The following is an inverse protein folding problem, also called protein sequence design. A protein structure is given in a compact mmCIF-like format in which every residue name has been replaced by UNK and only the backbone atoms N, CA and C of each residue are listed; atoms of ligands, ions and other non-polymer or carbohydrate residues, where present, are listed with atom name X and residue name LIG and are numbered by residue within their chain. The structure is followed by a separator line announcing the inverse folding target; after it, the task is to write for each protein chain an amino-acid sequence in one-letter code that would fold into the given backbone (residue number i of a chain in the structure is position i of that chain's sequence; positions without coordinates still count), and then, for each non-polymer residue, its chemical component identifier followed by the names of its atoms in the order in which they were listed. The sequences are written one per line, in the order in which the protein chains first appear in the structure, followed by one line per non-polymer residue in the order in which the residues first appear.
data_IF_789498602630
#
_entry.id   IF_789498602630
#
_cell.length_a   1.000
_cell.length_b   1.000
_cell.length_c   1.000
_cell.angle_alpha   90.00
_cell.angle_beta   90.00
_cell.angle_gamma   90.00
#
_symmetry.space_group_name_H-M   'P 1'
#
loop_
_entity.id
_entity.type
_entity.pdbx_description
1 polymer ?
#
# COMPACT_ATOMS: atom_id res chain seq x y z
N UNK A 1 32.60 -17.64 50.57
CA UNK A 1 32.56 -15.95 49.69
C UNK A 1 32.59 -16.29 48.50
N UNK A 2 33.72 -17.34 48.00
CA UNK A 2 34.27 -17.33 46.15
C UNK A 2 32.59 -17.72 45.32
N UNK A 3 31.37 -19.00 46.14
CA UNK A 3 30.42 -19.18 45.90
C UNK A 3 29.39 -17.93 45.20
N UNK A 4 29.57 -17.61 45.99
CA UNK A 4 28.17 -15.92 46.17
C UNK A 4 28.43 -15.23 45.14
N UNK A 5 29.98 -14.95 44.59
CA UNK A 5 30.40 -14.20 43.19
C UNK A 5 29.68 -14.81 42.03
N UNK A 6 29.55 -16.15 42.02
CA UNK A 6 29.23 -17.01 41.04
C UNK A 6 27.98 -16.49 40.77
N UNK A 7 27.32 -16.49 41.66
CA UNK A 7 25.61 -16.59 41.89
C UNK A 7 25.72 -14.50 41.12
N UNK A 8 25.82 -13.79 41.79
CA UNK A 8 25.76 -12.56 41.16
C UNK A 8 26.51 -12.25 39.78
N UNK A 9 27.53 -12.76 39.45
CA UNK A 9 27.99 -12.75 37.76
C UNK A 9 26.50 -13.81 36.89
N UNK A 10 26.39 -14.78 37.37
CA UNK A 10 25.40 -15.52 36.97
C UNK A 10 23.77 -14.73 36.66
N UNK A 11 23.26 -13.70 37.39
CA UNK A 11 22.44 -13.13 37.68
C UNK A 11 22.71 -11.80 36.70
N UNK A 12 23.73 -11.26 36.74
CA UNK A 12 24.17 -9.99 35.83
C UNK A 12 23.87 -10.54 34.13
N UNK A 13 24.69 -12.26 33.68
CA UNK A 13 24.30 -12.07 32.83
C UNK A 13 23.29 -12.84 32.26
N UNK A 14 22.73 -13.42 33.45
CA UNK A 14 20.92 -13.37 32.80
C UNK A 14 20.24 -12.22 33.15
N UNK A 15 20.04 -11.47 33.39
CA UNK A 15 19.22 -10.28 33.29
C UNK A 15 20.00 -9.57 31.90
N UNK A 16 20.95 -9.32 31.45
CA UNK A 16 21.49 -8.77 30.69
C UNK A 16 21.01 -9.65 29.15
N UNK A 17 20.57 -11.42 29.37
CA UNK A 17 20.93 -11.93 27.69
C UNK A 17 19.41 -12.17 28.05
N UNK A 18 18.27 -11.16 29.01
CA UNK A 18 16.89 -10.86 29.67
C UNK A 18 16.77 -9.65 27.98
N UNK A 19 17.46 -8.64 28.80
CA UNK A 19 17.40 -7.28 28.40
C UNK A 19 17.57 -7.12 26.66
N UNK A 20 18.81 -8.06 26.43
CA UNK A 20 19.32 -8.23 24.69
C UNK A 20 18.20 -8.69 24.23
N UNK A 21 17.35 -9.58 24.77
CA UNK A 21 16.31 -10.57 23.81
C UNK A 21 15.37 -9.38 24.09
N UNK A 22 15.09 -9.02 25.07
CA UNK A 22 13.73 -8.09 25.01
C UNK A 22 14.02 -6.49 24.24
N UNK A 23 15.20 -5.74 23.83
CA UNK A 23 15.64 -4.80 23.25
C UNK A 23 15.34 -5.12 22.10
N UNK A 24 15.87 -6.67 21.45
CA UNK A 24 15.94 -7.10 19.84
C UNK A 24 14.78 -7.23 19.22
N UNK A 25 13.63 -7.26 20.57
CA UNK A 25 12.02 -7.81 20.02
C UNK A 25 11.27 -6.87 19.92
N UNK A 26 11.51 -5.31 20.09
CA UNK A 26 11.07 -4.35 19.81
C UNK A 26 11.92 -3.66 18.62
N UNK A 27 11.28 -4.02 17.33
CA UNK A 27 11.78 -3.28 16.25
C UNK A 27 10.33 -2.15 16.53
N UNK A 28 10.73 -0.97 16.58
CA UNK A 28 10.02 0.38 16.20
C UNK A 28 9.63 0.36 15.23
N UNK A 29 8.34 0.22 14.76
CA UNK A 29 7.63 0.47 13.66
C UNK A 29 7.03 1.75 13.72
N UNK A 30 6.84 2.37 12.48
CA UNK A 30 6.98 3.68 12.13
C UNK A 30 5.02 3.80 11.84
N UNK A 31 4.59 4.33 12.53
CA UNK A 31 3.00 4.44 12.26
C UNK A 31 2.64 5.48 11.43
N UNK A 32 1.59 5.31 10.27
CA UNK A 32 1.19 6.38 9.83
C UNK A 32 0.39 7.37 10.02
N UNK A 33 0.53 8.28 10.90
CA UNK A 33 -0.47 9.29 11.31
C UNK A 33 -1.18 10.44 10.93
N UNK A 34 -1.80 10.63 10.77
CA UNK A 34 -2.11 11.63 9.60
C UNK A 34 -2.08 13.41 10.59
N UNK A 35 -1.54 14.07 10.20
CA UNK A 35 -1.12 15.50 10.66
C UNK A 35 -1.41 16.62 10.05
N UNK A 36 -2.21 18.15 10.50
CA UNK A 36 -2.17 18.91 9.48
C UNK A 36 -1.11 19.64 8.32
N UNK A 37 -1.70 19.46 7.21
CA UNK A 37 -0.73 19.75 6.21
C UNK A 37 0.08 20.62 6.52
N UNK A 38 1.31 20.70 5.88
CA UNK A 38 1.92 22.02 5.51
C UNK A 38 2.11 22.66 4.36
N UNK A 39 1.82 23.87 4.43
CA UNK A 39 2.01 24.71 3.03
C UNK A 39 2.59 25.07 2.74
N UNK A 40 4.02 24.68 3.43
CA UNK A 40 5.15 26.00 2.88
C UNK A 40 6.08 24.61 2.42
N UNK A 41 5.96 23.58 2.74
CA UNK A 41 6.74 22.22 1.94
C UNK A 41 6.01 21.64 1.26
N UNK A 42 6.84 21.13 0.32
CA UNK A 42 6.23 19.90 -0.87
C UNK A 42 6.88 18.41 -0.96
N UNK A 43 6.69 18.10 -1.22
CA UNK A 43 7.44 16.62 -2.74
C UNK A 43 8.24 17.64 -3.82
N UNK A 44 9.23 17.20 -3.83
CA UNK A 44 10.31 17.45 -5.30
C UNK A 44 9.28 16.72 -6.14
N UNK A 45 9.40 15.05 -5.74
CA UNK A 45 9.34 13.86 -6.48
C UNK A 45 8.78 13.15 -6.42
N UNK A 46 7.83 12.12 -6.77
CA UNK A 46 7.44 10.94 -5.74
C UNK A 46 7.01 9.87 -7.11
N UNK A 47 6.62 8.74 -6.56
CA UNK A 47 6.39 8.44 -7.62
C UNK A 47 6.06 6.54 -7.58
N UNK A 48 5.90 5.56 -8.04
CA UNK A 48 5.57 4.47 -8.39
C UNK A 48 6.05 3.72 -9.42
N UNK A 49 6.78 2.64 -9.68
CA UNK A 49 7.12 1.99 -11.12
C UNK A 49 6.81 0.60 -11.04
N UNK A 50 6.15 -0.29 -11.84
CA UNK A 50 6.13 -1.25 -12.47
C UNK A 50 6.67 -1.08 -13.92
N UNK A 51 7.83 -2.45 -13.51
CA UNK A 51 8.99 -2.42 -14.66
C UNK A 51 9.37 -4.04 -14.85
N UNK A 52 8.89 -4.34 -16.44
CA UNK A 52 9.32 -5.83 -17.15
C UNK A 52 10.90 -5.76 -17.24
N UNK A 53 11.47 -6.26 -15.88
CA UNK A 53 13.02 -6.90 -15.56
C UNK A 53 13.08 -7.47 -17.05
N UNK A 54 12.68 -8.42 -17.60
CA UNK A 54 13.31 -10.03 -18.11
C UNK A 54 12.80 -11.39 -17.89
N UNK A 55 13.04 -12.03 -18.63
CA UNK A 55 12.42 -13.34 -18.52
C UNK A 55 14.13 -14.30 -17.47
N UNK A 56 13.16 -14.96 -16.92
CA UNK A 56 14.49 -15.71 -16.26
C UNK A 56 14.13 -16.97 -16.80
N UNK A 57 13.04 -17.91 -16.97
CA UNK A 57 13.35 -19.33 -17.99
C UNK A 57 11.74 -19.03 -18.41
N UNK A 58 11.73 -20.23 -19.18
CA UNK A 58 10.30 -20.06 -20.63
C UNK A 58 9.31 -19.39 -20.02
N UNK A 59 8.64 -20.15 -18.80
CA UNK A 59 7.60 -19.62 -18.41
C UNK A 59 7.22 -18.90 -17.10
N UNK A 60 8.04 -18.13 -16.70
CA UNK A 60 8.48 -17.63 -16.02
C UNK A 60 9.59 -16.27 -16.27
N UNK A 61 8.65 -14.59 -15.41
CA UNK A 61 9.59 -13.24 -15.53
C UNK A 61 9.59 -12.75 -14.28
N UNK A 62 10.14 -11.66 -14.59
CA UNK A 62 10.29 -10.77 -13.40
C UNK A 62 9.64 -9.02 -13.37
N UNK A 63 9.00 -9.01 -12.30
CA UNK A 63 8.23 -7.35 -12.67
C UNK A 63 9.32 -6.48 -11.60
N UNK A 64 9.82 -5.87 -11.32
CA UNK A 64 10.75 -4.97 -10.90
C UNK A 64 9.57 -3.66 -10.41
N UNK A 65 9.37 -4.20 -8.84
CA UNK A 65 8.66 -2.66 -8.32
C UNK A 65 9.17 -1.75 -7.45
N UNK A 66 9.38 -0.52 -8.30
CA UNK A 66 9.51 0.64 -7.78
C UNK A 66 9.24 1.59 -6.52
N UNK A 67 9.65 2.42 -5.41
CA UNK A 67 8.55 3.44 -4.93
C UNK A 67 9.77 4.34 -4.80
N UNK A 68 9.57 5.46 -4.81
CA UNK A 68 10.40 6.26 -4.40
C UNK A 68 10.04 7.78 -3.94
N UNK A 69 10.04 8.52 -3.12
CA UNK A 69 9.71 10.03 -2.88
C UNK A 69 10.71 11.07 -2.30
N UNK A 70 10.95 12.46 -3.17
CA UNK A 70 11.90 13.57 -2.59
C UNK A 70 11.19 14.78 -2.19
N UNK A 71 11.46 14.80 -0.82
CA UNK A 71 11.24 16.21 -0.18
C UNK A 71 12.00 17.53 -0.41
N UNK A 72 11.01 18.71 -0.18
CA UNK A 72 12.11 19.67 -0.51
C UNK A 72 13.57 20.19 0.68
N UNK A 73 13.55 19.58 1.83
CA UNK A 73 14.03 19.08 2.86
C UNK A 73 14.00 17.84 3.53
N UNK A 74 15.08 17.65 4.33
CA UNK A 74 14.74 16.98 5.22
C UNK A 74 13.95 17.06 6.19
N UNK A 75 12.78 15.60 6.16
CA UNK A 75 11.63 15.61 7.44
C UNK A 75 12.37 14.97 8.48
N UNK A 76 11.56 15.14 9.70
CA UNK A 76 12.09 14.43 10.71
C UNK A 76 11.64 12.70 10.59
N UNK A 77 10.41 12.22 10.01
CA UNK A 77 10.53 11.54 9.57
C UNK A 77 9.37 11.09 8.15
N UNK A 78 10.52 10.64 7.46
CA UNK A 78 9.00 10.00 5.99
C UNK A 78 9.22 8.57 6.34
N UNK A 79 7.92 8.27 5.53
CA UNK A 79 7.63 7.04 5.00
C UNK A 79 6.83 6.59 4.17
N UNK A 80 7.02 5.94 2.98
CA UNK A 80 6.62 5.39 1.96
C UNK A 80 6.00 3.56 2.02
N UNK A 81 4.75 3.73 1.57
CA UNK A 81 4.34 2.49 1.43
C UNK A 81 3.54 2.36 0.56
N UNK A 82 3.81 1.09 -0.32
CA UNK A 82 2.79 0.28 -1.45
C UNK A 82 2.67 -0.60 -1.47
N UNK A 83 1.56 -1.07 -1.72
CA UNK A 83 0.73 -2.09 -1.88
C UNK A 83 0.34 -2.35 -3.61
N UNK A 84 1.04 -3.97 -3.77
CA UNK A 84 1.12 -4.52 -4.97
C UNK A 84 -0.13 -5.52 -4.59
N UNK A 85 -0.75 -5.21 -5.89
CA UNK A 85 -2.21 -6.08 -6.46
C UNK A 85 -1.39 -6.58 -7.77
N UNK A 86 -1.82 -8.20 -8.15
CA UNK A 86 -1.56 -9.08 -8.91
C UNK A 86 -2.75 -9.57 -9.50
N UNK A 87 -3.44 -9.39 -10.65
CA UNK A 87 -4.83 -9.97 -10.96
C UNK A 87 -5.72 -9.56 -10.03
N UNK A 88 -6.07 -8.73 -9.72
CA UNK A 88 -6.78 -8.40 -8.41
C UNK A 88 -6.75 -8.51 -7.00
N UNK A 89 -6.05 -8.91 -6.34
CA UNK A 89 -5.44 -9.82 -5.50
C UNK A 89 -4.10 -9.55 -4.62
N UNK A 90 -3.73 -9.25 -3.84
CA UNK A 90 -2.52 -8.36 -2.95
C UNK A 90 -1.77 -9.61 -3.38
N UNK A 91 -0.54 -8.80 -3.39
CA UNK A 91 0.70 -9.80 -3.88
C UNK A 91 1.80 -9.34 -2.41
N UNK A 92 1.79 -8.01 -2.48
CA UNK A 92 2.99 -7.90 -1.78
C UNK A 92 2.61 -6.46 -0.85
N UNK A 93 3.35 -6.29 -0.01
CA UNK A 93 2.98 -4.94 0.42
C UNK A 93 4.95 -4.13 0.83
N UNK A 94 5.51 -3.20 0.68
CA UNK A 94 6.56 -2.70 0.44
C UNK A 94 6.41 -1.95 1.45
N UNK A 95 6.97 -1.54 2.43
CA UNK A 95 7.62 0.35 3.53
C UNK A 95 8.59 0.11 3.51
N UNK A 96 8.75 1.65 3.75
CA UNK A 96 10.17 2.02 4.30
C UNK A 96 10.07 3.23 5.00
N UNK A 97 10.66 3.32 6.46
CA UNK A 97 10.67 4.39 6.91
C UNK A 97 12.04 5.09 7.42
N UNK A 98 12.04 6.28 7.25
CA UNK A 98 13.55 6.73 7.65
C UNK A 98 13.40 8.05 8.33
N UNK A 99 14.67 8.29 9.14
CA UNK A 99 14.28 9.85 9.95
C UNK A 99 15.55 10.89 9.51
N UNK A 100 14.96 12.22 9.33
CA UNK A 100 16.24 13.22 8.90
C UNK A 100 16.42 13.08 7.86
N UNK A 101 15.83 12.17 6.58
CA UNK A 101 15.86 11.96 5.75
C UNK A 101 15.05 12.56 4.80
N UNK A 102 15.71 13.65 3.09
CA UNK A 102 14.90 13.77 2.15
C UNK A 102 14.08 12.96 0.95
N UNK A 103 14.72 11.63 1.23
CA UNK A 103 14.66 10.77 0.09
C UNK A 103 14.23 9.44 0.63
N UNK A 104 12.95 8.91 0.53
CA UNK A 104 13.23 7.67 0.05
C UNK A 104 12.94 7.12 -1.21
N UNK A 105 13.87 6.01 -1.11
CA UNK A 105 13.77 5.23 -1.97
C UNK A 105 14.10 3.41 -2.14
N UNK A 106 12.73 2.72 -2.50
CA UNK A 106 12.74 0.83 -2.13
C UNK A 106 12.67 0.57 -3.57
N UNK A 107 13.60 -0.60 -3.79
CA UNK A 107 13.34 -1.72 -5.15
C UNK A 107 13.13 -2.81 -4.45
N UNK A 108 12.30 -3.27 -5.45
CA UNK A 108 12.03 -4.88 -4.57
C UNK A 108 11.81 -5.70 -6.42
N UNK A 109 11.85 -6.82 -6.61
CA UNK A 109 11.57 -8.13 -7.50
C UNK A 109 10.42 -8.81 -7.50
N UNK A 110 9.86 -9.33 -8.16
CA UNK A 110 8.48 -10.46 -8.26
C UNK A 110 8.49 -10.91 -9.28
N UNK A 111 8.12 -12.70 -8.75
CA UNK A 111 8.49 -13.41 -10.29
C UNK A 111 6.91 -13.62 -10.63
N UNK A 112 7.01 -13.26 -11.92
CA UNK A 112 5.30 -14.27 -12.36
C UNK A 112 5.33 -15.12 -13.50
N UNK A 113 4.28 -15.58 -13.37
CA UNK A 113 4.34 -16.73 -14.46
C UNK A 113 2.62 -16.42 -15.21
N UNK A 114 2.71 -16.73 -16.20
CA UNK A 114 1.48 -16.39 -17.38
C UNK A 114 0.95 -14.83 -17.77
N UNK A 115 -0.13 -14.92 -18.35
CA UNK A 115 -0.43 -13.49 -18.90
C UNK A 115 -1.22 -12.93 -17.82
N UNK A 116 -0.39 -11.77 -17.08
CA UNK A 116 -0.92 -11.20 -15.76
C UNK A 116 -0.89 -9.51 -15.92
N UNK A 117 -2.17 -9.00 -15.24
CA UNK A 117 -1.70 -7.64 -14.79
C UNK A 117 -1.70 -7.20 -12.92
N UNK A 118 -0.17 -6.10 -13.52
CA UNK A 118 -0.09 -5.57 -11.69
C UNK A 118 -0.72 -4.24 -11.77
N UNK A 119 -0.71 -4.23 -11.07
CA UNK A 119 -1.13 -2.71 -9.90
C UNK A 119 -0.59 -2.54 -8.78
N UNK A 120 0.13 -1.46 -8.66
CA UNK A 120 0.56 -0.87 -7.25
C UNK A 120 -0.39 0.80 -7.39
N UNK A 121 0.36 1.14 -5.64
CA UNK A 121 -0.63 2.25 -5.09
C UNK A 121 0.46 2.40 -3.88
N UNK A 122 0.57 3.47 -4.16
CA UNK A 122 1.47 4.34 -2.81
C UNK A 122 0.86 5.42 -2.43
N UNK A 123 2.05 5.08 -1.14
CA UNK A 123 1.39 6.92 -0.48
C UNK A 123 2.95 6.92 0.15
N UNK A 124 3.23 8.27 0.25
CA UNK A 124 4.49 8.79 0.50
C UNK A 124 3.93 9.51 1.65
N UNK A 125 4.50 9.74 2.95
CA UNK A 125 3.96 10.73 3.87
C UNK A 125 5.22 11.23 4.86
N UNK A 126 5.53 12.58 5.24
CA UNK A 126 6.74 13.20 6.09
C UNK A 126 6.05 13.74 7.02
N UNK A 127 7.01 14.08 8.03
CA UNK A 127 6.47 14.64 9.46
C UNK A 127 7.48 15.67 9.45
N UNK A 128 7.14 16.83 9.77
CA UNK A 128 7.38 18.09 10.18
C UNK A 128 7.62 18.34 11.77
N UNK A 129 8.21 17.86 12.65
CA UNK A 129 8.40 18.57 13.91
C UNK A 129 8.76 19.76 13.93
N UNK A 130 7.60 20.93 13.80
CA UNK A 130 8.05 22.31 14.32
C UNK A 130 8.09 22.67 16.13
N UNK A 131 9.29 22.88 16.67
CA UNK A 131 8.90 22.71 17.88
C UNK A 131 8.95 22.29 19.15
N UNK A 132 7.83 22.84 20.31
CA UNK A 132 7.96 21.62 21.28
C UNK A 132 6.12 21.55 20.99
N UNK A 133 5.56 21.69 19.87
CA UNK A 133 3.94 21.34 20.04
C UNK A 133 3.07 21.11 18.54
N UNK A 134 3.73 21.61 17.42
CA UNK A 134 3.48 21.89 15.96
C UNK A 134 3.45 20.72 15.65
N UNK A 135 3.31 19.51 15.14
CA UNK A 135 3.74 18.50 13.92
C UNK A 135 3.07 18.59 12.54
N UNK A 136 3.41 18.66 11.79
CA UNK A 136 2.84 18.98 10.26
C UNK A 136 3.53 17.69 9.39
N UNK A 137 2.22 17.64 8.42
CA UNK A 137 2.79 16.64 7.38
C UNK A 137 2.54 16.96 5.88
N UNK A 138 3.54 15.81 5.09
CA UNK A 138 3.38 16.26 3.59
C UNK A 138 2.81 15.20 3.15
N UNK A 139 2.11 15.01 2.26
CA UNK A 139 1.58 13.54 1.46
C UNK A 139 1.45 14.01 0.13
N UNK A 140 1.54 12.36 -0.36
CA UNK A 140 1.06 12.49 -1.57
C UNK A 140 0.95 10.50 -2.21
N UNK A 141 -0.11 10.54 -3.06
CA UNK A 141 -0.37 9.17 -3.17
C UNK A 141 0.45 9.04 -5.08
N UNK A 142 0.48 7.52 -5.32
CA UNK A 142 1.41 6.98 -6.74
C UNK A 142 0.49 6.13 -6.76
N UNK A 143 0.62 5.48 -8.33
CA UNK A 143 0.03 4.52 -8.53
C UNK A 143 0.67 4.08 -10.12
N UNK A 144 1.08 2.83 -10.35
CA UNK A 144 1.44 2.39 -11.59
C UNK A 144 0.35 0.94 -11.79
N UNK A 145 0.35 0.70 -13.58
CA UNK A 145 -0.51 -0.30 -13.70
C UNK A 145 0.67 -1.13 -14.99
N UNK A 146 0.40 -2.34 -15.08
CA UNK A 146 1.70 -2.89 -15.85
C UNK A 146 0.82 -4.08 -16.45
N UNK A 147 0.93 -4.33 -17.79
CA UNK A 147 0.47 -5.88 -18.65
C UNK A 147 1.29 -6.81 -18.67
N UNK A 148 2.06 -7.96 -18.68
CA UNK A 148 2.59 -8.50 -19.21
C UNK A 148 1.90 -9.96 -19.85
N UNK A 149 2.05 -10.01 -21.08
CA UNK A 149 1.25 -11.08 -21.58
C UNK A 149 2.44 -12.16 -22.08
N UNK A 150 1.84 -13.34 -21.69
CA UNK A 150 2.52 -14.63 -21.87
C UNK A 150 1.57 -15.42 -22.89
N UNK A 151 1.81 -15.63 -24.35
CA UNK A 151 1.13 -15.73 -25.35
C UNK A 151 1.99 -16.84 -25.81
N UNK A 152 1.46 -18.67 -25.93
CA UNK A 152 2.65 -19.63 -26.87
C UNK A 152 3.02 -19.34 -28.32
N UNK A 153 2.27 -18.41 -28.97
CA UNK A 153 2.62 -17.64 -30.20
C UNK A 153 3.25 -16.90 -30.39
N UNK A 154 3.67 -15.49 -29.48
CA UNK A 154 4.40 -14.64 -29.73
C UNK A 154 5.31 -14.00 -28.12
N UNK A 155 6.48 -13.82 -28.47
CA UNK A 155 7.67 -12.92 -27.80
C UNK A 155 6.56 -12.39 -26.49
N UNK A 156 6.64 -12.60 -25.41
CA UNK A 156 6.45 -12.52 -23.78
C UNK A 156 6.64 -10.63 -24.05
N UNK A 157 5.46 -10.08 -23.64
CA UNK A 157 5.38 -8.60 -23.99
C UNK A 157 4.57 -7.88 -22.72
N UNK A 158 5.36 -6.21 -22.72
CA UNK A 158 4.97 -5.86 -21.58
C UNK A 158 4.63 -4.46 -21.78
N UNK A 159 3.20 -4.23 -21.60
CA UNK A 159 2.46 -2.96 -21.64
C UNK A 159 2.07 -2.20 -20.27
N UNK A 160 2.01 -0.78 -19.95
CA UNK A 160 1.32 -0.05 -19.52
C UNK A 160 -0.19 1.10 -19.74
N UNK A 161 -0.18 0.83 -21.03
CA UNK A 161 -1.27 1.42 -22.20
C UNK A 161 -1.24 0.54 -23.81
N UNK A 162 -2.23 0.09 -24.11
CA UNK A 162 -1.68 -0.45 -25.22
C UNK A 162 -1.80 0.25 -26.62
N UNK A 163 -0.81 0.01 -27.40
CA UNK A 163 -0.50 1.09 -28.37
C UNK A 163 -0.92 -0.27 -29.81
N UNK A 164 -1.12 -1.41 -29.89
CA UNK A 164 -1.50 -2.46 -30.86
C UNK A 164 -2.99 -2.79 -30.47
N UNK A 165 -3.66 -3.37 -31.54
CA UNK A 165 -5.13 -3.87 -31.21
C UNK A 165 -5.06 -4.91 -30.76
N UNK A 166 -3.60 -5.89 -30.84
CA UNK A 166 -3.42 -7.54 -29.75
C UNK A 166 -3.50 -7.07 -28.65
N UNK A 167 -2.50 -5.71 -28.10
CA UNK A 167 -2.63 -5.15 -26.83
C UNK A 167 -3.76 -4.63 -25.94
N UNK A 168 -4.64 -4.27 -26.77
CA UNK A 168 -6.04 -3.90 -26.29
C UNK A 168 -6.73 -4.77 -26.25
N UNK A 169 -6.59 -5.39 -26.81
CA UNK A 169 -7.84 -7.14 -26.92
C UNK A 169 -7.12 -7.96 -25.58
N UNK A 170 -5.94 -8.27 -25.56
CA UNK A 170 -5.59 -8.44 -24.15
C UNK A 170 -5.85 -8.04 -23.04
N UNK A 171 -5.54 -6.44 -22.85
CA UNK A 171 -5.96 -5.80 -21.66
C UNK A 171 -7.63 -6.28 -21.11
N UNK A 172 -8.62 -6.04 -22.64
CA UNK A 172 -10.11 -6.18 -22.67
C UNK A 172 -10.43 -7.73 -21.79
N UNK A 173 -9.42 -8.43 -22.16
CA UNK A 173 -9.84 -9.88 -22.13
C UNK A 173 -9.61 -10.63 -20.42
N UNK A 174 -8.00 -9.49 -20.17
CA UNK A 174 -7.54 -9.27 -18.60
C UNK A 174 -8.38 -9.00 -17.71
N UNK A 175 -8.88 -7.74 -17.75
CA UNK A 175 -9.63 -6.95 -17.24
C UNK A 175 -11.09 -7.17 -17.11
N UNK A 176 -11.38 -8.11 -18.28
CA UNK A 176 -12.93 -8.44 -18.34
C UNK A 176 -13.12 -9.27 -16.70
N UNK A 177 -11.65 -10.56 -17.03
CA UNK A 177 -12.00 -11.58 -15.88
C UNK A 177 -11.35 -11.21 -14.69
N UNK A 178 -10.90 -10.48 -14.61
CA UNK A 178 -10.10 -10.15 -13.56
C UNK A 178 -11.26 -9.40 -12.99
N UNK A 179 -11.63 -8.15 -13.47
CA UNK A 179 -13.41 -7.44 -12.73
C UNK A 179 -14.17 -8.32 -12.29
N UNK A 180 -14.94 -9.14 -12.72
CA UNK A 180 -15.65 -10.38 -12.63
C UNK A 180 -15.11 -10.48 -11.32
N UNK A 181 -13.90 -11.36 -10.94
CA UNK A 181 -13.57 -11.75 -9.82
C UNK A 181 -14.11 -10.80 -8.67
N UNK A 182 -13.02 -9.68 -8.71
CA UNK A 182 -13.42 -8.33 -7.73
C UNK A 182 -14.57 -7.95 -7.80
N UNK A 183 -15.54 -7.94 -8.83
CA UNK A 183 -17.27 -7.55 -8.55
C UNK A 183 -18.06 -8.68 -7.59
N UNK A 184 -17.53 -10.00 -8.40
CA UNK A 184 -18.28 -10.81 -6.78
C UNK A 184 -17.86 -11.01 -5.38
N UNK A 185 -16.57 -10.19 -5.39
CA UNK A 185 -16.30 -10.21 -3.81
C UNK A 185 -16.84 -9.06 -3.34
N UNK A 186 -16.99 -7.92 -4.13
CA UNK A 186 -17.59 -6.58 -3.48
C UNK A 186 -18.84 -7.02 -3.24
N UNK A 187 -19.41 -7.68 -3.90
CA UNK A 187 -21.09 -7.67 -4.16
C UNK A 187 -21.46 -8.75 -3.09
N UNK A 188 -20.21 -9.34 -2.92
CA UNK A 188 -20.43 -10.52 -1.15
C UNK A 188 -20.26 -9.55 0.23
N UNK A 189 -19.29 -8.67 0.00
CA UNK A 189 -18.90 -7.97 0.77
C UNK A 189 -20.15 -6.26 1.20
N UNK A 190 -21.04 -6.02 0.16
CA UNK A 190 -22.04 -5.02 0.41
C UNK A 190 -23.43 -5.85 1.04
N UNK A 191 -23.59 -6.98 0.56
CA UNK A 191 -24.69 -7.82 0.76
C UNK A 191 -24.48 -8.24 2.16
N UNK A 192 -23.14 -8.40 2.80
CA UNK A 192 -22.67 -8.50 4.31
C UNK A 192 -22.92 -7.46 4.85
N UNK A 193 -22.48 -6.50 4.72
CA UNK A 193 -22.66 -5.13 5.32
C UNK A 193 -24.24 -4.58 5.20
N UNK A 194 -24.92 -5.03 4.40
CA UNK A 194 -26.33 -4.39 4.28
C UNK A 194 -25.69 -2.84 3.44
N UNK A 195 -24.80 -2.75 2.59
CA UNK A 195 -24.61 -1.44 1.90
C UNK A 195 -25.23 -1.59 0.46
N UNK A 196 -25.86 -0.34 0.22
CA UNK A 196 -26.82 0.36 -0.92
C UNK A 196 -25.91 0.71 -1.41
N UNK A 197 -25.36 0.38 -2.58
CA UNK A 197 -24.24 0.66 -3.77
C UNK A 197 -24.28 1.86 -4.21
N UNK A 198 -25.76 1.94 -4.38
CA UNK A 198 -26.13 3.25 -5.16
C UNK A 198 -26.06 4.62 -4.85
N UNK A 199 -25.72 4.39 -3.10
CA UNK A 199 -25.36 5.77 -2.52
C UNK A 199 -24.03 6.13 -2.44
N UNK A 200 -23.32 5.58 -3.33
CA UNK A 200 -21.85 5.49 -3.33
C UNK A 200 -21.51 5.53 -4.69
N UNK A 201 -20.44 6.48 -4.55
CA UNK A 201 -19.28 5.97 -6.10
C UNK A 201 -18.39 5.18 -5.56
N UNK A 202 -18.48 4.51 -6.24
CA UNK A 202 -17.42 2.81 -5.83
C UNK A 202 -15.85 3.18 -6.31
N UNK A 203 -14.86 3.36 -6.37
CA UNK A 203 -13.50 3.45 -6.31
C UNK A 203 -12.79 2.32 -5.66
N UNK A 204 -11.83 1.54 -6.74
CA UNK A 204 -10.99 0.49 -5.64
C UNK A 204 -10.11 1.11 -5.29
N UNK A 205 -9.47 0.85 -4.33
CA UNK A 205 -8.21 1.12 -3.43
C UNK A 205 -6.72 1.78 -4.67
N UNK A 206 -6.68 0.83 -5.57
CA UNK A 206 -5.54 0.74 -6.84
C UNK A 206 -5.77 2.50 -7.55
N UNK A 207 -7.34 2.81 -7.59
CA UNK A 207 -7.50 3.83 -8.07
C UNK A 207 -7.35 5.77 -7.27
N UNK A 208 -7.11 5.13 -6.31
CA UNK A 208 -6.92 6.18 -5.05
C UNK A 208 -5.85 7.31 -5.50
N UNK A 209 -4.73 6.49 -6.14
CA UNK A 209 -3.64 7.49 -7.24
C UNK A 209 -4.37 8.47 -8.17
N UNK A 210 -5.82 8.03 -9.04
CA UNK A 210 -5.69 8.92 -10.35
C UNK A 210 -6.73 10.16 -8.85
N UNK A 211 -6.64 10.69 -8.14
CA UNK A 211 -7.28 12.00 -7.36
C UNK A 211 -6.35 12.46 -6.52
N UNK A 212 -4.98 12.48 -7.00
CA UNK A 212 -3.55 13.11 -6.14
C UNK A 212 -4.23 14.81 -6.65
N UNK A 213 -4.38 14.79 -7.95
CA UNK A 213 -4.51 16.35 -8.25
C UNK A 213 -5.88 16.60 -8.96
N UNK A 214 -6.86 15.77 -8.14
CA UNK A 214 -8.44 15.85 -8.54
C UNK A 214 -8.96 15.32 -6.80
N UNK A 215 -10.03 16.12 -6.98
CA UNK A 215 -11.29 15.99 -6.03
C UNK A 215 -11.45 14.81 -5.60
N UNK A 216 -11.99 13.85 -4.65
CA UNK A 216 -12.36 13.02 -4.19
C UNK A 216 -13.75 13.05 -4.53
N UNK A 217 -14.47 11.91 -4.63
CA UNK A 217 -15.78 11.83 -4.92
C UNK A 217 -16.70 12.76 -4.32
N UNK A 218 -17.45 13.31 -4.33
CA UNK A 218 -18.50 13.91 -3.59
C UNK A 218 -17.47 14.95 -2.64
N UNK A 219 -16.90 15.02 -2.35
CA UNK A 219 -15.47 16.01 -1.40
C UNK A 219 -14.88 17.03 -2.46
N UNK A 220 -14.91 18.53 -1.60
CA UNK A 220 -14.11 19.40 -1.75
C UNK A 220 -12.45 19.74 -1.87
N UNK A 221 -11.87 20.18 -3.06
CA UNK A 221 -10.58 19.90 -3.07
C UNK A 221 -9.96 20.14 -1.86
N UNK A 222 -10.49 21.33 -0.91
CA UNK A 222 -9.37 21.35 0.39
C UNK A 222 -9.69 20.65 1.77
N UNK A 223 -10.75 19.68 1.22
CA UNK A 223 -11.16 18.81 2.27
C UNK A 223 -10.73 17.26 1.67
N UNK A 224 -10.51 16.84 0.36
CA UNK A 224 -10.05 15.79 -0.27
C UNK A 224 -8.26 15.66 0.03
N UNK A 225 -7.94 16.33 0.59
CA UNK A 225 -6.18 16.03 1.42
C UNK A 225 -6.67 15.66 2.48
N UNK A 226 -7.10 15.97 4.02
CA UNK A 226 -7.62 15.79 4.87
C UNK A 226 -8.23 14.23 4.82
N UNK A 227 -9.06 13.85 4.08
CA UNK A 227 -9.71 12.77 3.42
C UNK A 227 -8.49 11.93 3.26
N UNK A 228 -8.07 12.03 2.25
CA UNK A 228 -6.80 11.00 2.17
C UNK A 228 -5.69 10.41 2.96
N UNK A 229 -5.54 11.72 3.85
CA UNK A 229 -4.55 11.29 4.96
C UNK A 229 -4.94 10.36 5.44
N UNK A 230 -5.76 10.89 6.40
CA UNK A 230 -6.65 9.79 7.17
C UNK A 230 -7.39 8.20 6.71
N UNK A 231 -7.56 8.77 5.93
CA UNK A 231 -8.11 7.02 4.60
C UNK A 231 -6.86 6.38 5.06
N UNK A 232 -5.44 7.14 4.48
CA UNK A 232 -4.42 6.26 4.74
C UNK A 232 -4.55 5.82 6.27
N UNK A 233 -4.03 6.71 6.75
CA UNK A 233 -3.88 6.11 8.56
C UNK A 233 -4.65 5.11 8.61
N UNK A 234 -5.95 5.43 8.48
CA UNK A 234 -6.77 4.07 8.60
C UNK A 234 -6.36 2.52 7.70
N UNK A 235 -6.26 2.96 6.79
CA UNK A 235 -5.70 1.73 5.85
C UNK A 235 -4.51 1.46 6.37
N UNK A 236 -3.54 2.01 6.97
CA UNK A 236 -2.04 1.77 7.24
C UNK A 236 -2.47 0.90 8.56
N UNK A 237 -3.28 1.18 9.76
CA UNK A 237 -3.91 0.40 11.20
C UNK A 237 -4.05 -0.47 10.43
N UNK A 238 -5.57 -0.72 10.13
CA UNK A 238 -6.55 -1.86 9.68
C UNK A 238 -6.04 -2.81 8.84
N UNK A 239 -5.25 -2.28 7.94
CA UNK A 239 -5.66 -3.17 6.56
C UNK A 239 -3.63 -3.52 6.44
N UNK A 240 -2.93 -2.49 6.11
CA UNK A 240 -1.82 -2.87 5.59
C UNK A 240 -0.83 -3.45 7.20
N UNK A 241 -0.82 -3.11 8.63
CA UNK A 241 -0.41 -4.03 9.70
C UNK A 241 -1.08 -5.04 10.04
N UNK A 242 -2.12 -5.84 9.57
CA UNK A 242 -2.83 -6.68 9.73
C UNK A 242 -2.52 -7.63 8.61
N UNK A 243 -1.71 -7.39 7.55
CA UNK A 243 -1.32 -8.38 6.80
C UNK A 243 -0.16 -9.30 7.49
N UNK A 244 -0.41 -10.43 7.69
CA UNK A 244 0.24 -11.70 8.71
C UNK A 244 1.53 -12.10 7.60
N UNK A 245 2.91 -11.52 7.52
CA UNK A 245 3.74 -12.64 6.73
C UNK A 245 4.07 -12.68 5.15
N UNK A 246 4.45 -11.42 4.66
CA UNK A 246 5.00 -11.25 3.77
C UNK A 246 6.06 -12.22 2.99
N UNK A 247 6.69 -13.02 4.02
CA UNK A 247 7.76 -14.76 3.36
C UNK A 247 7.07 -15.58 3.75
N UNK A 248 5.60 -15.76 4.37
CA UNK A 248 4.79 -16.99 4.05
C UNK A 248 4.38 -17.66 2.59
N UNK A 249 4.66 -18.82 3.03
CA UNK A 249 4.75 -19.54 1.66
C UNK A 249 3.39 -19.64 1.06
N UNK A 250 2.32 -18.98 2.07
CA UNK A 250 0.84 -19.07 1.85
C UNK A 250 0.37 -17.79 1.14
N UNK A 251 -0.30 -17.52 0.27
CA UNK A 251 -0.23 -16.65 -1.07
C UNK A 251 -1.53 -15.48 -0.12
N UNK A 252 -0.97 -14.34 0.17
CA UNK A 252 -2.05 -13.24 0.87
C UNK A 252 -3.38 -13.16 -0.33
N UNK A 253 -4.75 -13.38 0.47
CA UNK A 253 -5.71 -14.15 -0.46
C UNK A 253 -6.61 -12.75 -0.58
N UNK A 254 -6.71 -11.70 0.45
CA UNK A 254 -7.51 -10.06 0.00
C UNK A 254 -7.05 -9.60 -1.28
N UNK A 255 -8.79 -9.39 -1.58
CA UNK A 255 -8.91 -8.51 -3.09
C UNK A 255 -8.75 -7.20 -2.63
N UNK A 256 -8.40 -6.20 -3.57
CA UNK A 256 -8.68 -4.97 -3.65
C UNK A 256 -9.50 -4.49 -2.76
N UNK A 257 -9.06 -3.63 -1.64
CA UNK A 257 -10.10 -2.84 -0.65
C UNK A 257 -11.14 -1.99 -2.13
N UNK A 258 -12.50 -1.76 -1.44
CA UNK A 258 -13.40 -0.85 -1.96
C UNK A 258 -13.51 0.19 -1.46
N UNK A 259 -13.30 1.27 -1.84
CA UNK A 259 -13.86 2.16 -1.05
C UNK A 259 -15.15 3.20 -1.75
N UNK A 260 -15.96 3.37 -0.73
CA UNK A 260 -17.31 3.51 -0.94
C UNK A 260 -17.40 5.34 -0.27
N UNK A 261 -16.95 6.61 -1.45
CA UNK A 261 -17.79 7.91 -1.39
C UNK A 261 -19.28 8.05 -1.06
N UNK A 262 -19.52 8.72 -0.25
CA UNK A 262 -21.23 8.99 0.11
C UNK A 262 -21.37 9.80 -1.11
N UNK A 263 -22.29 9.50 -1.37
CA UNK A 263 -22.70 10.67 -2.82
C UNK A 263 -23.01 11.65 -2.16
N UNK A 264 -23.68 12.06 -0.93
CA UNK A 264 -23.93 13.07 -0.17
C UNK A 264 -22.60 14.48 0.42
N UNK A 265 -21.50 13.56 0.80
CA UNK A 265 -20.26 13.80 1.22
C UNK A 265 -20.31 13.65 2.41
N UNK A 266 -20.67 13.10 3.09
CA UNK A 266 -20.45 12.99 4.30
C UNK A 266 -19.91 11.96 5.30
N UNK A 267 -19.59 10.89 4.60
CA UNK A 267 -18.60 9.69 4.79
C UNK A 267 -17.84 9.31 3.68
N UNK A 268 -16.73 8.28 4.33
CA UNK A 268 -15.89 7.28 2.81
C UNK A 268 -16.38 5.85 3.65
N UNK A 269 -16.59 4.96 3.24
CA UNK A 269 -16.41 3.78 3.79
C UNK A 269 -15.37 2.42 3.31
N UNK A 270 -14.82 1.94 3.77
CA UNK A 270 -14.13 0.93 2.81
C UNK A 270 -14.12 -0.57 3.16
N UNK A 271 -14.50 -1.23 2.98
CA UNK A 271 -14.71 -2.78 2.72
C UNK A 271 -13.68 -3.43 1.87
N UNK A 272 -13.16 -4.70 2.87
CA UNK A 272 -12.02 -5.87 2.59
C UNK A 272 -12.26 -6.79 3.13
N UNK A 273 -11.44 -8.16 2.54
CA UNK A 273 -11.69 -8.50 3.35
C UNK A 273 -9.94 -9.26 3.92
N UNK A 274 -9.81 -9.53 4.57
CA UNK A 274 -8.16 -10.01 5.35
C UNK A 274 -8.18 -11.32 4.94
N UNK A 275 -6.18 -11.68 4.97
CA UNK A 275 -6.09 -13.02 4.51
C UNK A 275 -6.41 -14.18 5.18
N UNK A 276 -7.43 -14.33 6.74
CA UNK A 276 -8.36 -14.76 7.25
C UNK A 276 -9.53 -15.28 6.63
N UNK A 277 -9.75 -14.15 5.71
CA UNK A 277 -11.17 -14.84 4.91
C UNK A 277 -12.19 -13.40 5.75
N UNK A 278 -11.70 -12.92 6.88
CA UNK A 278 -12.52 -12.08 7.74
C UNK A 278 -13.44 -11.09 7.18
N UNK A 279 -14.11 -11.10 6.82
CA UNK A 279 -15.03 -8.89 6.41
C UNK A 279 -14.41 -7.95 7.22
N UNK A 280 -14.22 -7.03 6.95
CA UNK A 280 -14.01 -5.72 7.74
C UNK A 280 -14.72 -4.72 6.91
N UNK A 281 -15.16 -3.54 7.66
CA UNK A 281 -15.97 -2.12 7.51
C UNK A 281 -14.98 -1.19 8.17
N UNK A 282 -14.09 -0.23 7.68
CA UNK A 282 -13.94 0.76 7.89
C UNK A 282 -14.93 2.11 7.78
N UNK A 283 -15.27 3.41 8.54
CA UNK A 283 -16.18 4.08 8.16
C UNK A 283 -15.20 5.19 9.03
N UNK A 284 -15.03 5.98 8.19
CA UNK A 284 -14.57 7.77 8.25
C UNK A 284 -15.78 9.02 7.74
N UNK A 285 -16.14 9.44 8.82
CA UNK A 285 -16.84 10.71 8.22
C UNK A 285 -15.90 11.85 8.42
N UNK A 286 -16.77 12.94 7.77
CA UNK A 286 -15.61 14.18 7.58
C UNK A 286 -16.43 15.18 6.59
#
# INVERSE_FOLDING_TARGET
MKKVWIYWVLGLLVLAATIAVFTQSYTEEAVIKYFPLDETTAFKSFGTSLEFSGQEDEDEYEVVWEVSSESEKPMYLRQDVSLLYVNGRLKGVVSKWEENASIIKKKTSIHGEDSQKYQAVSFHHGELHLGEEAIRSIQATSGDELYVIDSPHTKRTSFTSPETPEEEEWKQRLDHTINQQIRAQWDELLAHFQVKESDYTAVPLTRLADFEDKELPGVPKGQSERIKGQLWEGLYKNYILGIHDTNSSHPIQSYIPLLLFDKKGKHVMVLYEDDTGKKHQLLQYY
#
